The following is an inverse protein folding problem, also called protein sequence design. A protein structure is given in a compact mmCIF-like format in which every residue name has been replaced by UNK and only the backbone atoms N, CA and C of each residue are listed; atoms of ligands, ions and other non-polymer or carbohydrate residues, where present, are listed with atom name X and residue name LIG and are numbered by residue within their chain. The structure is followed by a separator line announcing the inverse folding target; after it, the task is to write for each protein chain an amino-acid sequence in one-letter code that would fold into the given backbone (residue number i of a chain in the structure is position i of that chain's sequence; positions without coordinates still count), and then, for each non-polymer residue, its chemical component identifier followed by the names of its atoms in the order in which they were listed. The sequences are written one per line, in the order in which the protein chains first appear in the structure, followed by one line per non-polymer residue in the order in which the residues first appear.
data_IF_581901685564
#
_entry.id   IF_581901685564
#
_cell.length_a   1.000
_cell.length_b   1.000
_cell.length_c   1.000
_cell.angle_alpha   90.00
_cell.angle_beta   90.00
_cell.angle_gamma   90.00
#
_symmetry.space_group_name_H-M   'P 1'
#
loop_
_entity.id
_entity.type
_entity.pdbx_description
1 polymer ?
#
# COMPACT_ATOMS: atom_id res chain seq x y z
N UNK A 1 52.29 9.81 70.54
CA UNK A 1 51.19 11.28 70.43
C UNK A 1 51.17 10.76 69.00
N UNK A 2 49.68 10.61 69.09
CA UNK A 2 49.12 10.26 67.59
C UNK A 2 48.59 11.55 66.74
N UNK A 3 48.94 11.39 65.72
CA UNK A 3 48.44 12.25 64.26
C UNK A 3 48.17 11.74 63.13
N UNK A 4 47.00 10.69 62.48
CA UNK A 4 46.63 10.51 61.14
C UNK A 4 46.63 11.77 60.72
N UNK A 5 47.19 11.73 59.21
CA UNK A 5 46.10 12.68 58.62
C UNK A 5 45.68 11.86 57.58
N UNK A 6 44.17 12.27 57.06
CA UNK A 6 43.69 11.60 55.83
C UNK A 6 43.62 12.15 54.63
N UNK A 7 43.20 10.93 53.91
CA UNK A 7 43.82 10.73 52.20
C UNK A 7 43.11 11.77 51.46
N UNK A 8 43.61 12.41 51.00
CA UNK A 8 43.11 13.84 50.46
C UNK A 8 43.09 13.50 48.46
N UNK A 9 43.43 12.27 48.44
CA UNK A 9 43.20 11.87 46.74
C UNK A 9 41.92 11.60 46.48
N UNK A 10 40.67 10.64 47.28
CA UNK A 10 39.51 10.28 46.80
C UNK A 10 38.89 11.32 46.44
N UNK A 11 38.66 12.25 46.82
CA UNK A 11 37.37 13.75 46.04
C UNK A 11 37.59 13.76 44.57
N UNK A 12 38.92 13.97 44.37
CA UNK A 12 39.23 14.37 42.76
C UNK A 12 38.62 13.40 41.91
N UNK A 13 39.15 12.09 42.43
CA UNK A 13 38.86 10.82 41.63
C UNK A 13 37.35 11.19 41.11
N UNK A 14 36.48 11.22 42.40
CA UNK A 14 34.83 11.22 42.74
C UNK A 14 34.60 12.49 41.28
N UNK A 15 35.38 13.78 41.32
CA UNK A 15 34.36 14.96 40.50
C UNK A 15 35.28 14.17 39.28
N UNK A 16 35.99 13.69 39.08
CA UNK A 16 36.24 13.20 37.28
C UNK A 16 35.34 12.35 37.31
N UNK A 17 35.35 11.57 37.69
CA UNK A 17 34.12 10.64 37.29
C UNK A 17 32.79 11.30 37.02
N UNK A 18 32.41 12.38 38.18
CA UNK A 18 31.36 12.88 37.53
C UNK A 18 31.04 13.59 36.68
N UNK A 19 32.06 14.22 36.33
CA UNK A 19 32.09 14.93 35.08
C UNK A 19 32.19 14.09 33.84
N UNK A 20 33.22 13.33 33.82
CA UNK A 20 32.58 12.26 32.66
C UNK A 20 31.72 11.48 32.36
N UNK A 21 30.40 11.23 33.63
CA UNK A 21 28.96 10.86 33.72
C UNK A 21 28.55 12.25 32.92
N UNK A 22 28.48 13.05 33.31
CA UNK A 22 27.39 14.20 32.98
C UNK A 22 27.69 14.23 31.40
N UNK A 23 29.35 14.38 31.23
CA UNK A 23 30.07 14.56 29.19
C UNK A 23 29.36 13.13 28.83
N UNK A 24 29.20 12.11 28.79
CA UNK A 24 28.42 10.91 28.53
C UNK A 24 26.80 10.91 28.56
N UNK A 25 26.57 11.64 29.29
CA UNK A 25 24.77 12.10 29.22
C UNK A 25 24.54 12.73 28.11
N UNK A 26 25.46 13.87 28.14
CA UNK A 26 24.97 15.11 27.11
C UNK A 26 25.54 14.08 25.90
N UNK A 27 26.29 13.48 25.74
CA UNK A 27 26.50 13.07 24.47
C UNK A 27 25.30 11.90 24.00
N UNK A 28 24.81 11.38 25.09
CA UNK A 28 23.83 10.37 24.65
C UNK A 28 22.92 11.82 24.22
N UNK A 29 22.20 12.39 25.15
CA UNK A 29 21.35 13.43 24.38
C UNK A 29 20.98 14.29 23.50
N UNK A 30 22.31 14.54 22.94
CA UNK A 30 22.54 15.23 21.90
C UNK A 30 22.16 14.11 20.68
N UNK A 31 22.58 13.32 20.91
CA UNK A 31 22.72 12.08 20.10
C UNK A 31 21.35 11.39 19.48
N UNK A 32 20.80 11.34 20.86
CA UNK A 32 18.81 11.30 20.49
C UNK A 32 17.93 12.52 20.28
N UNK A 33 18.56 14.01 20.05
CA UNK A 33 18.23 14.94 19.49
C UNK A 33 18.37 15.16 18.03
N UNK A 34 19.59 14.50 17.92
CA UNK A 34 20.33 14.59 16.57
C UNK A 34 19.58 13.43 15.84
N UNK A 35 19.36 12.44 16.19
CA UNK A 35 18.63 11.77 15.31
C UNK A 35 16.93 11.72 15.24
N UNK A 36 16.49 12.44 15.91
CA UNK A 36 15.01 12.93 15.96
C UNK A 36 14.83 14.37 14.49
N UNK A 37 16.00 15.13 14.73
CA UNK A 37 16.35 16.13 13.98
C UNK A 37 16.38 15.37 12.47
N UNK A 38 17.12 14.31 12.37
CA UNK A 38 17.64 14.10 10.99
C UNK A 38 16.46 12.87 10.21
N UNK A 39 15.62 12.10 11.30
CA UNK A 39 14.52 11.69 11.00
C UNK A 39 13.82 12.39 10.03
N UNK A 40 13.29 14.21 11.03
CA UNK A 40 12.43 14.74 10.35
C UNK A 40 13.04 15.22 8.79
N UNK A 41 14.19 15.29 8.50
CA UNK A 41 14.38 15.87 7.61
C UNK A 41 14.51 15.10 6.39
N UNK A 42 14.77 13.75 6.90
CA UNK A 42 15.33 12.57 5.58
C UNK A 42 12.78 12.27 5.62
N UNK A 43 12.38 12.55 7.04
CA UNK A 43 10.57 12.48 6.24
C UNK A 43 10.27 12.93 5.44
N UNK A 44 10.76 14.73 5.50
CA UNK A 44 10.22 15.79 4.74
C UNK A 44 10.86 15.44 3.79
N UNK A 45 12.53 15.49 3.48
CA UNK A 45 12.51 15.43 2.07
C UNK A 45 12.06 14.21 1.10
N UNK A 46 11.99 12.81 1.64
CA UNK A 46 11.23 11.42 1.17
C UNK A 46 10.25 11.91 0.71
N UNK A 47 8.71 12.63 1.75
CA UNK A 47 7.82 13.21 1.38
C UNK A 47 7.66 14.02 0.27
N UNK A 48 8.59 15.58 0.30
CA UNK A 48 8.12 16.02 -0.55
C UNK A 48 8.89 15.72 -2.73
N UNK A 49 9.91 14.49 -2.20
CA UNK A 49 9.85 13.76 -3.46
C UNK A 49 8.73 12.94 -4.36
N UNK A 50 7.77 12.54 -2.97
CA UNK A 50 7.13 11.83 -3.61
C UNK A 50 5.83 12.81 -4.07
N UNK A 51 5.39 13.77 -3.57
CA UNK A 51 4.72 14.68 -3.50
C UNK A 51 5.22 15.35 -5.61
N UNK A 52 6.36 15.35 -5.59
CA UNK A 52 7.00 15.68 -7.14
C UNK A 52 6.62 14.51 -7.70
N UNK A 53 6.70 13.09 -7.96
CA UNK A 53 6.73 12.02 -8.68
C UNK A 53 5.65 12.10 -8.86
N UNK A 54 4.58 11.85 -7.49
CA UNK A 54 3.36 12.34 -7.98
C UNK A 54 2.53 13.15 -8.35
N UNK A 55 2.91 14.56 -8.98
CA UNK A 55 2.94 15.91 -9.26
C UNK A 55 1.59 16.04 -8.30
N UNK A 56 1.83 15.71 -7.24
CA UNK A 56 0.81 16.16 -5.85
C UNK A 56 1.00 17.67 -5.50
N UNK A 57 -0.62 18.38 -5.61
CA UNK A 57 0.01 19.45 -4.40
C UNK A 57 0.96 19.97 -3.12
N UNK A 58 1.25 21.30 -3.33
CA UNK A 58 2.38 20.89 -2.75
C UNK A 58 1.93 21.09 -0.62
N UNK A 59 0.98 21.14 -0.56
CA UNK A 59 0.19 20.91 0.41
C UNK A 59 -0.58 20.18 0.74
N UNK A 60 -0.59 18.31 -0.46
CA UNK A 60 -1.19 17.39 -0.05
C UNK A 60 -0.65 16.52 1.21
N UNK A 61 -1.27 15.85 1.95
CA UNK A 61 -0.55 14.86 3.33
C UNK A 61 0.02 13.96 2.55
N UNK A 62 1.08 13.84 2.62
CA UNK A 62 2.06 12.31 2.44
C UNK A 62 2.74 12.61 4.46
N UNK A 63 2.75 11.26 4.67
CA UNK A 63 3.01 10.99 5.76
C UNK A 63 4.11 9.54 5.69
N UNK A 64 5.55 10.43 6.08
CA UNK A 64 6.77 9.02 6.03
C UNK A 64 7.05 9.02 7.45
N UNK A 65 7.28 7.91 7.74
CA UNK A 65 8.05 7.15 8.84
C UNK A 65 9.19 6.76 8.35
N UNK A 66 10.31 6.97 8.92
CA UNK A 66 11.59 6.08 9.04
C UNK A 66 11.49 5.19 9.77
N UNK A 67 11.45 3.83 10.08
CA UNK A 67 11.64 2.82 11.21
C UNK A 67 13.47 2.74 11.29
N UNK A 68 12.84 2.06 12.51
CA UNK A 68 14.93 1.51 13.20
C UNK A 68 15.04 2.62 14.20
N UNK A 69 15.38 2.04 15.39
CA UNK A 69 16.16 2.68 16.52
C UNK A 69 17.27 3.92 16.31
N UNK A 70 17.71 4.23 15.63
CA UNK A 70 18.64 5.42 15.34
C UNK A 70 18.74 5.64 13.41
N UNK A 71 18.29 6.43 12.67
CA UNK A 71 18.20 7.10 11.53
C UNK A 71 19.87 7.66 11.24
N UNK A 72 20.65 8.07 12.20
CA UNK A 72 22.03 8.59 12.09
C UNK A 72 22.90 7.68 11.43
N UNK A 73 22.99 6.60 12.45
CA UNK A 73 24.09 5.78 11.76
C UNK A 73 23.45 4.85 10.38
N UNK A 74 22.02 4.85 10.02
CA UNK A 74 22.09 4.43 8.96
C UNK A 74 22.17 5.35 7.80
N UNK A 75 22.11 6.32 7.87
CA UNK A 75 22.54 7.61 7.28
C UNK A 75 24.49 7.63 6.46
N UNK A 76 24.72 7.20 8.09
CA UNK A 76 26.24 6.60 7.40
C UNK A 76 26.77 5.65 7.17
N UNK A 77 25.93 4.69 7.45
CA UNK A 77 25.91 3.29 6.29
C UNK A 77 25.26 3.23 5.08
N UNK A 78 24.48 4.17 4.79
CA UNK A 78 24.28 4.56 3.41
C UNK A 78 22.56 3.71 2.65
N UNK A 79 22.05 3.21 3.77
CA UNK A 79 21.16 2.90 3.48
C UNK A 79 19.89 2.80 5.03
N UNK A 80 18.75 3.11 4.46
CA UNK A 80 17.61 3.12 5.35
C UNK A 80 17.17 1.85 5.78
N UNK A 81 16.74 1.38 6.85
CA UNK A 81 15.88 0.18 7.55
C UNK A 81 14.77 -0.32 6.70
N UNK A 82 13.86 0.90 7.12
CA UNK A 82 12.89 0.63 6.75
C UNK A 82 12.09 2.04 6.33
N UNK A 83 11.06 2.17 5.81
CA UNK A 83 10.15 3.19 5.29
C UNK A 83 9.02 2.78 4.77
N UNK A 84 8.23 3.46 5.63
CA UNK A 84 6.51 3.64 5.75
C UNK A 84 6.31 4.79 5.00
N UNK A 85 5.52 4.77 4.01
CA UNK A 85 4.01 6.09 3.53
C UNK A 85 3.34 5.62 2.83
N UNK A 86 2.58 6.89 3.62
CA UNK A 86 0.94 7.10 3.60
C UNK A 86 0.18 8.44 3.10
N UNK A 87 -0.13 7.73 2.49
CA UNK A 87 -0.95 9.04 1.50
C UNK A 87 -2.33 9.05 1.10
N UNK A 88 -3.51 10.12 1.91
CA UNK A 88 -4.77 9.79 1.76
C UNK A 88 -5.55 10.20 0.19
N UNK A 89 -6.56 10.06 -0.47
CA UNK A 89 -7.22 10.87 -1.79
C UNK A 89 -6.06 11.04 -2.76
N UNK A 90 -5.46 10.39 -3.53
CA UNK A 90 -4.40 9.91 -4.22
C UNK A 90 -5.21 9.85 -5.34
N UNK A 91 -4.91 10.75 -6.19
CA UNK A 91 -5.57 10.87 -7.67
C UNK A 91 -4.75 10.11 -8.52
N UNK A 92 -5.45 9.07 -9.46
CA UNK A 92 -4.53 8.36 -10.30
C UNK A 92 -5.55 8.24 -11.54
N UNK A 93 -5.20 9.31 -12.81
CA UNK A 93 -6.29 9.45 -13.12
C UNK A 93 -7.74 9.75 -12.91
N UNK A 94 -8.45 8.94 -13.51
CA UNK A 94 -9.77 9.29 -12.73
C UNK A 94 -9.91 8.81 -11.64
N UNK A 95 -9.14 8.07 -11.10
CA UNK A 95 -9.48 7.26 -9.91
C UNK A 95 -8.93 7.86 -8.72
N UNK A 96 -9.73 7.51 -7.72
CA UNK A 96 -9.25 8.00 -5.99
C UNK A 96 -9.08 6.83 -4.89
N UNK A 97 -8.06 6.74 -4.23
CA UNK A 97 -7.33 5.89 -3.31
C UNK A 97 -6.39 6.44 -2.36
N UNK A 98 -6.23 5.49 -1.35
CA UNK A 98 -5.45 5.97 -0.32
C UNK A 98 -4.49 4.79 -0.24
N UNK A 99 -2.78 5.35 -0.19
CA UNK A 99 -1.76 4.34 -0.13
C UNK A 99 -1.14 4.04 0.40
N UNK A 100 -0.55 3.20 0.85
CA UNK A 100 0.03 2.51 2.33
C UNK A 100 1.50 1.62 1.70
N UNK A 101 2.51 2.29 1.92
CA UNK A 101 4.13 2.03 0.91
C UNK A 101 4.49 1.18 2.35
N UNK A 102 5.31 -0.02 2.21
CA UNK A 102 6.29 0.00 2.87
C UNK A 102 7.73 -0.38 2.00
N UNK A 103 8.98 0.04 2.36
CA UNK A 103 9.85 -0.32 1.48
C UNK A 103 11.25 -0.86 2.61
N UNK A 104 11.93 -1.67 2.31
CA UNK A 104 13.19 -2.36 3.27
C UNK A 104 13.94 -2.22 1.91
N UNK A 105 15.42 -1.28 3.70
CA UNK A 105 16.52 -1.33 2.57
C UNK A 105 17.38 -0.27 1.61
N UNK A 106 16.00 0.52 2.03
CA UNK A 106 15.78 1.92 1.22
C UNK A 106 17.40 2.39 1.06
N UNK A 107 18.17 2.72 -0.30
CA UNK A 107 19.15 3.83 -0.39
C UNK A 107 18.85 4.98 -0.24
N UNK A 108 19.92 5.80 0.95
CA UNK A 108 20.22 6.87 1.46
C UNK A 108 20.44 8.07 0.75
N UNK A 109 20.82 7.78 -0.86
CA UNK A 109 21.15 8.59 -1.83
C UNK A 109 19.40 8.55 -2.32
N UNK A 110 18.81 8.20 -2.02
CA UNK A 110 17.04 8.19 -2.79
C UNK A 110 17.15 7.43 -4.32
N UNK A 111 18.33 6.67 -4.37
CA UNK A 111 18.57 5.52 -6.03
C UNK A 111 19.37 4.85 -5.71
N UNK A 112 18.81 3.67 -6.27
CA UNK A 112 19.65 2.21 -6.44
C UNK A 112 18.57 1.14 -5.98
N UNK A 113 18.98 0.40 -5.98
CA UNK A 113 18.08 -0.94 -5.40
C UNK A 113 17.97 -1.22 -4.09
N UNK A 114 16.43 -0.99 -3.44
CA UNK A 114 15.56 -1.80 -2.66
C UNK A 114 15.70 -3.27 -2.34
N UNK A 115 15.48 -3.66 -1.04
CA UNK A 115 15.92 -4.83 -0.39
C UNK A 115 14.12 -5.21 -0.60
N UNK A 116 13.31 -5.04 -0.56
CA UNK A 116 11.91 -5.55 -1.19
C UNK A 116 11.23 -4.28 -0.76
N UNK A 117 9.52 -4.26 -1.35
CA UNK A 117 8.94 -3.10 -1.15
C UNK A 117 7.70 -3.67 -1.19
N UNK A 118 6.66 -3.12 -0.71
CA UNK A 118 5.09 -3.38 -0.55
C UNK A 118 3.91 -2.24 -1.03
N UNK A 119 3.23 -2.31 -1.74
CA UNK A 119 2.48 -1.05 -1.32
C UNK A 119 1.08 -1.38 -1.95
N UNK A 120 -0.02 -1.09 -0.71
CA UNK A 120 -1.46 -1.21 -0.89
C UNK A 120 -2.45 -0.09 -1.60
N UNK A 121 -2.97 -0.20 -2.31
CA UNK A 121 -3.78 1.16 -2.64
C UNK A 121 -5.57 0.66 -2.33
N UNK A 122 -5.87 1.40 -1.48
CA UNK A 122 -7.41 1.48 -1.12
C UNK A 122 -7.97 1.93 -2.14
N UNK A 123 -8.94 1.56 -3.08
CA UNK A 123 -9.84 2.38 -3.88
C UNK A 123 -11.30 2.17 -3.21
N UNK A 124 -11.82 3.88 -3.75
CA UNK A 124 -13.22 4.26 -2.67
C UNK A 124 -13.76 3.28 -3.83
N UNK A 125 -15.31 3.21 -3.12
CA UNK A 125 -16.74 2.49 -4.04
C UNK A 125 -16.66 3.02 -5.17
N UNK A 126 -16.69 4.34 -5.21
CA UNK A 126 -16.92 5.43 -6.60
C UNK A 126 -15.95 4.89 -7.68
N UNK A 127 -14.43 5.27 -7.05
CA UNK A 127 -13.07 4.68 -7.96
C UNK A 127 -13.72 3.09 -8.77
N UNK A 128 -14.11 1.87 -7.84
CA UNK A 128 -14.43 1.02 -8.45
C UNK A 128 -15.55 0.91 -9.43
N UNK A 129 -16.74 1.61 -8.95
CA UNK A 129 -18.08 1.53 -10.28
C UNK A 129 -16.92 2.57 -11.16
N UNK A 130 -16.67 3.62 -11.12
CA UNK A 130 -16.34 3.91 -12.70
C UNK A 130 -15.08 2.74 -13.29
N UNK A 131 -14.58 2.58 -12.94
CA UNK A 131 -13.33 1.24 -12.98
C UNK A 131 -14.45 -0.03 -13.97
N UNK A 132 -15.23 -0.33 -13.58
CA UNK A 132 -16.28 -1.66 -14.05
C UNK A 132 -16.96 -0.73 -14.94
N UNK A 133 -17.28 0.45 -15.08
CA UNK A 133 -18.35 0.87 -16.23
C UNK A 133 -17.52 0.97 -17.25
N UNK A 134 -16.35 1.52 -16.49
CA UNK A 134 -15.31 1.94 -18.32
C UNK A 134 -14.42 0.56 -18.93
N UNK A 135 -14.54 -0.51 -18.20
CA UNK A 135 -14.35 -1.54 -18.82
C UNK A 135 -15.51 -2.64 -19.31
N UNK A 136 -16.66 -2.70 -18.57
CA UNK A 136 -17.54 -3.43 -19.02
C UNK A 136 -18.38 -3.46 -20.35
N UNK A 137 -18.61 -4.15 -21.42
CA UNK A 137 -19.25 -4.13 -22.37
C UNK A 137 -20.66 -4.27 -22.58
N UNK A 138 -21.40 -4.45 -20.86
CA UNK A 138 -22.62 -4.58 -20.85
C UNK A 138 -23.37 -3.01 -19.84
N UNK A 139 -24.65 -2.55 -19.42
CA UNK A 139 -24.90 -1.52 -19.26
C UNK A 139 -24.73 -2.23 -17.83
N UNK A 140 -24.41 -1.66 -16.67
CA UNK A 140 -24.27 -1.92 -15.02
C UNK A 140 -25.18 -0.58 -14.34
N UNK A 141 -26.01 -1.05 -13.74
CA UNK A 141 -26.94 -0.33 -13.35
C UNK A 141 -25.98 0.11 -11.84
N UNK A 142 -25.73 -0.27 -11.44
CA UNK A 142 -24.89 -0.16 -9.73
C UNK A 142 -24.03 -1.35 -9.39
N UNK A 143 -22.84 -0.95 -8.83
CA UNK A 143 -21.41 -1.40 -8.44
C UNK A 143 -21.47 -1.22 -6.50
N UNK A 144 -21.57 -2.17 -6.33
CA UNK A 144 -21.42 -2.26 -4.60
C UNK A 144 -20.22 -3.43 -4.27
N UNK A 145 -19.64 -2.73 -2.97
CA UNK A 145 -18.70 -3.37 -2.14
C UNK A 145 -19.26 -4.30 -1.05
N UNK A 146 -19.23 -5.59 -1.09
CA UNK A 146 -20.31 -6.40 -0.29
C UNK A 146 -19.42 -7.70 0.16
N UNK A 147 -18.36 -7.13 1.52
CA UNK A 147 -17.11 -8.06 1.68
C UNK A 147 -17.68 -9.28 1.75
N UNK A 148 -16.67 -10.62 1.42
CA UNK A 148 -15.59 -10.44 0.53
C UNK A 148 -16.06 -9.98 -1.32
N UNK A 149 -17.27 -9.83 -1.61
CA UNK A 149 -18.20 -9.35 -2.91
C UNK A 149 -17.78 -8.60 -3.48
N UNK A 150 -17.76 -8.75 -4.94
CA UNK A 150 -18.20 -6.86 -5.61
C UNK A 150 -19.03 -7.59 -6.16
N UNK A 151 -20.69 -6.83 -6.32
CA UNK A 151 -21.89 -7.00 -6.49
C UNK A 151 -21.80 -6.23 -7.48
N UNK A 152 -22.68 -6.56 -9.02
CA UNK A 152 -22.67 -6.11 -10.11
C UNK A 152 -23.94 -6.05 -10.27
N UNK A 153 -25.20 -5.02 -10.12
CA UNK A 153 -26.15 -5.00 -10.48
C UNK A 153 -26.81 -4.55 -12.05
N UNK A 154 -27.46 -5.10 -12.58
CA UNK A 154 -28.32 -4.71 -14.06
C UNK A 154 -29.34 -5.31 -13.98
N UNK A 155 -30.27 -4.31 -14.85
CA UNK A 155 -31.44 -4.67 -15.55
C UNK A 155 -31.70 -5.40 -16.61
N UNK A 156 -32.22 -6.60 -16.62
CA UNK A 156 -32.55 -7.11 -18.40
C UNK A 156 -34.21 -7.07 -18.37
N UNK A 157 -34.27 -6.54 -19.82
CA UNK A 157 -35.67 -6.81 -20.11
C UNK A 157 -36.13 -7.96 -20.95
N UNK A 158 -37.15 -8.88 -20.08
CA UNK A 158 -37.55 -10.18 -20.98
C UNK A 158 -38.87 -10.36 -21.04
N UNK A 159 -39.70 -9.98 -22.54
CA UNK A 159 -40.86 -10.34 -22.50
C UNK A 159 -41.62 -8.59 -22.30
N UNK A 160 -40.71 -7.49 -22.22
CA UNK A 160 -41.04 -6.76 -21.89
C UNK A 160 -41.52 -6.39 -20.28
N UNK A 161 -40.90 -7.03 -19.51
CA UNK A 161 -40.46 -6.49 -18.03
C UNK A 161 -39.15 -6.43 -17.39
N UNK A 162 -39.27 -5.42 -17.26
CA UNK A 162 -38.24 -5.07 -16.40
C UNK A 162 -38.06 -6.23 -15.16
N UNK A 163 -36.26 -6.78 -15.35
CA UNK A 163 -36.13 -7.88 -14.60
C UNK A 163 -34.54 -7.62 -13.47
N UNK A 164 -34.66 -7.77 -12.20
CA UNK A 164 -33.53 -6.84 -11.76
C UNK A 164 -32.20 -7.94 -11.90
N UNK A 165 -31.32 -7.75 -12.18
CA UNK A 165 -30.28 -9.02 -12.14
C UNK A 165 -28.94 -8.72 -11.30
N UNK A 166 -27.86 -9.28 -10.64
CA UNK A 166 -26.95 -8.82 -10.24
C UNK A 166 -25.83 -10.38 -10.15
N UNK A 167 -25.10 -10.07 -10.19
CA UNK A 167 -23.55 -11.10 -9.72
C UNK A 167 -22.82 -10.79 -8.71
N UNK A 168 -22.07 -11.39 -7.94
CA UNK A 168 -21.64 -11.41 -6.54
C UNK A 168 -20.15 -12.22 -7.06
N UNK A 169 -19.34 -11.53 -7.36
CA UNK A 169 -17.90 -11.57 -7.79
C UNK A 169 -16.58 -11.43 -6.44
N UNK A 170 -16.01 -12.76 -6.30
CA UNK A 170 -14.77 -12.86 -5.98
C UNK A 170 -13.86 -12.28 -6.51
N UNK A 171 -13.01 -11.70 -6.15
CA UNK A 171 -12.05 -11.10 -6.55
C UNK A 171 -10.11 -12.05 -6.15
N UNK A 172 -9.23 -11.74 -7.31
CA UNK A 172 -8.52 -12.59 -6.14
C UNK A 172 -7.68 -11.89 -7.43
N UNK A 173 -6.11 -12.20 -6.80
CA UNK A 173 -4.66 -12.03 -8.05
C UNK A 173 -4.03 -13.06 -8.91
N UNK A 174 -3.77 -13.03 -10.26
CA UNK A 174 -2.83 -14.12 -10.49
C UNK A 174 -2.20 -13.80 -11.89
N UNK A 175 -0.90 -13.65 -11.65
CA UNK A 175 -0.19 -13.40 -12.74
C UNK A 175 0.17 -12.39 -12.70
N UNK A 176 -0.18 -10.82 -11.82
CA UNK A 176 0.17 -9.89 -12.04
C UNK A 176 -1.30 -8.95 -12.79
N UNK A 177 -2.46 -10.04 -13.05
CA UNK A 177 -3.69 -10.06 -13.21
C UNK A 177 -4.95 -9.93 -12.13
N UNK A 178 -6.02 -9.18 -12.36
CA UNK A 178 -7.25 -9.25 -11.56
C UNK A 178 -8.08 -10.75 -11.68
N UNK A 179 -8.13 -11.53 -10.96
CA UNK A 179 -9.36 -12.90 -11.11
C UNK A 179 -9.94 -12.20 -10.51
N UNK A 180 -11.50 -12.52 -11.75
CA UNK A 180 -12.89 -12.22 -11.30
C UNK A 180 -13.50 -13.67 -11.29
N UNK A 181 -13.98 -14.04 -10.31
CA UNK A 181 -14.85 -15.63 -9.72
C UNK A 181 -16.11 -15.13 -9.42
N UNK A 182 -16.99 -15.55 -10.25
CA UNK A 182 -18.11 -15.50 -10.15
C UNK A 182 -19.10 -16.25 -9.12
N UNK A 183 -19.41 -15.94 -8.08
CA UNK A 183 -19.92 -16.97 -6.93
C UNK A 183 -21.10 -17.07 -6.99
N UNK A 184 -22.39 -15.76 -6.96
CA UNK A 184 -23.49 -15.89 -6.69
C UNK A 184 -24.28 -15.16 -7.84
N UNK A 185 -25.45 -15.25 -8.05
CA UNK A 185 -26.05 -14.66 -8.75
C UNK A 185 -27.50 -14.30 -8.63
N UNK A 186 -27.96 -12.65 -8.61
CA UNK A 186 -29.43 -12.52 -8.32
C UNK A 186 -29.96 -12.66 -9.51
N UNK A 187 -31.20 -12.37 -8.71
CA UNK A 187 -32.35 -12.48 -10.21
C UNK A 187 -33.57 -12.17 -9.39
N UNK A 188 -34.22 -11.43 -9.90
CA UNK A 188 -35.84 -10.80 -9.18
C UNK A 188 -35.53 -10.95 -7.84
N UNK A 189 -34.59 -10.60 -7.68
CA UNK A 189 -34.26 -10.60 -5.84
C UNK A 189 -33.88 -11.84 -5.28
N UNK A 190 -33.92 -12.73 -6.08
CA UNK A 190 -33.45 -14.34 -5.37
C UNK A 190 -31.96 -14.45 -5.39
N UNK A 191 -31.08 -14.72 -4.68
CA UNK A 191 -29.92 -14.87 -4.36
C UNK A 191 -29.62 -16.66 -4.85
N UNK A 192 -28.78 -17.08 -5.59
CA UNK A 192 -28.48 -18.49 -6.09
C UNK A 192 -26.75 -18.70 -5.74
N UNK A 193 -26.40 -19.59 -5.04
CA UNK A 193 -24.98 -19.79 -4.80
C UNK A 193 -24.68 -20.57 -6.69
N UNK A 194 -23.37 -20.17 -7.10
CA UNK A 194 -22.59 -20.75 -8.22
C UNK A 194 -23.15 -22.87 -8.29
N UNK A 195 -23.03 -23.53 -6.77
CA UNK A 195 -23.43 -24.61 -6.54
C UNK A 195 -24.69 -24.87 -7.02
N UNK A 196 -25.56 -23.95 -6.33
CA UNK A 196 -27.69 -24.20 -7.35
C UNK A 196 -27.45 -23.62 -8.34
N UNK A 197 -26.85 -22.83 -9.13
CA UNK A 197 -26.94 -22.53 -10.33
C UNK A 197 -26.28 -24.39 -11.49
N UNK A 198 -24.86 -24.32 -10.71
CA UNK A 198 -24.70 -26.17 -10.93
C UNK A 198 -26.01 -26.94 -11.22
N UNK A 199 -26.66 -27.33 -9.69
CA UNK A 199 -27.40 -28.27 -9.72
C UNK A 199 -28.63 -27.97 -10.87
N UNK A 200 -29.09 -26.58 -10.94
CA UNK A 200 -30.22 -26.03 -11.95
C UNK A 200 -30.45 -26.37 -12.88
N UNK A 201 -28.95 -25.94 -13.17
CA UNK A 201 -29.12 -25.69 -14.87
C UNK A 201 -28.13 -26.81 -15.33
N UNK A 202 -27.31 -27.33 -14.31
CA UNK A 202 -26.14 -28.52 -15.11
C UNK A 202 -24.71 -27.48 -15.87
N UNK A 203 -24.02 -28.18 -16.17
CA UNK A 203 -22.64 -27.87 -16.70
C UNK A 203 -22.72 -26.46 -18.23
N UNK A 204 -23.92 -26.31 -18.29
CA UNK A 204 -24.28 -25.35 -19.31
C UNK A 204 -24.23 -23.73 -18.59
N UNK A 205 -23.56 -23.66 -17.33
CA UNK A 205 -23.71 -22.54 -16.62
C UNK A 205 -22.11 -22.39 -16.40
N UNK A 206 -20.80 -23.23 -16.51
CA UNK A 206 -19.45 -22.82 -16.39
C UNK A 206 -19.05 -21.78 -17.15
N UNK A 207 -20.02 -21.77 -18.61
CA UNK A 207 -19.43 -20.31 -19.35
C UNK A 207 -19.72 -19.05 -18.76
N UNK A 208 -20.65 -19.48 -18.04
CA UNK A 208 -20.93 -17.58 -16.96
C UNK A 208 -20.49 -17.23 -15.81
N UNK A 209 -20.14 -18.92 -15.25
CA UNK A 209 -19.44 -18.28 -13.82
C UNK A 209 -18.29 -19.13 -13.48
N UNK A 210 -17.41 -19.09 -14.87
CA UNK A 210 -15.67 -19.34 -14.51
C UNK A 210 -15.12 -18.31 -14.77
N UNK A 211 -14.25 -18.31 -14.08
CA UNK A 211 -13.24 -17.42 -13.40
C UNK A 211 -12.58 -16.44 -14.83
N UNK A 212 -12.76 -15.33 -14.85
CA UNK A 212 -11.60 -14.01 -15.98
C UNK A 212 -10.48 -14.05 -15.14
N UNK A 213 -9.49 -13.59 -15.99
CA UNK A 213 -8.76 -12.76 -15.86
C UNK A 213 -8.62 -11.43 -16.50
N UNK A 214 -8.56 -10.49 -15.91
CA UNK A 214 -8.78 -9.15 -16.54
C UNK A 214 -7.12 -8.36 -15.98
N UNK A 215 -6.79 -7.86 -17.22
CA UNK A 215 -5.37 -7.39 -17.27
C UNK A 215 -5.44 -6.23 -16.94
N UNK A 216 -4.53 -5.41 -16.09
CA UNK A 216 -4.76 -4.00 -15.55
C UNK A 216 -3.36 -3.50 -15.80
N UNK A 217 -2.19 -3.82 -16.56
CA UNK A 217 -0.56 -3.46 -16.53
C UNK A 217 -0.82 -2.31 -17.12
N UNK A 218 -1.73 -1.77 -18.21
CA UNK A 218 -1.68 -0.65 -19.11
C UNK A 218 -1.86 0.45 -18.27
N UNK A 219 -2.47 0.34 -17.13
CA UNK A 219 -2.25 1.63 -15.50
C UNK A 219 -1.74 1.29 -14.38
N UNK A 220 -0.57 0.36 -14.01
CA UNK A 220 0.23 -0.07 -13.20
C UNK A 220 1.66 -0.07 -13.88
N UNK A 221 2.54 0.72 -13.05
CA UNK A 221 4.19 0.61 -13.62
C UNK A 221 4.44 -1.13 -13.83
N UNK A 222 5.35 -1.17 -14.83
CA UNK A 222 5.99 -2.56 -14.62
C UNK A 222 6.62 -3.47 -13.52
N UNK A 223 6.92 -2.30 -12.90
CA UNK A 223 8.07 -3.08 -11.25
C UNK A 223 6.68 -2.98 -9.95
N UNK A 224 5.46 -2.54 -10.24
CA UNK A 224 4.44 -3.75 -9.58
C UNK A 224 3.72 -4.66 -9.95
N UNK A 225 4.21 -6.01 -9.04
CA UNK A 225 3.20 -7.44 -9.42
C UNK A 225 2.13 -6.88 -8.51
N UNK A 226 1.05 -7.35 -8.74
CA UNK A 226 -0.46 -7.34 -8.59
C UNK A 226 0.06 -8.97 -7.55
N UNK A 227 -0.37 -9.03 -6.34
CA UNK A 227 -0.11 -9.83 -5.20
C UNK A 227 -1.53 -10.30 -4.54
N UNK A 228 -2.53 -9.34 -4.35
CA UNK A 228 -3.17 -9.42 -3.98
C UNK A 228 -5.00 -8.56 -3.94
N UNK A 229 -5.99 -8.85 -3.66
CA UNK A 229 -6.97 -8.09 -4.09
C UNK A 229 -7.75 -8.61 -3.12
N UNK A 230 -8.74 -7.78 -2.02
CA UNK A 230 -9.40 -7.58 -1.51
C UNK A 230 -10.54 -6.87 -0.89
N UNK A 231 -11.78 -7.16 -1.09
CA UNK A 231 -13.14 -6.34 -0.84
C UNK A 231 -13.44 -6.08 0.16
N UNK A 232 -13.22 -4.64 1.16
CA UNK A 232 -13.67 -4.41 2.45
C UNK A 232 -15.35 -3.83 2.36
N UNK A 233 -15.42 -3.44 3.22
CA UNK A 233 -16.81 -2.46 3.47
C UNK A 233 -17.02 -1.70 2.78
N UNK A 234 -15.34 -0.81 3.28
CA UNK A 234 -15.46 0.90 2.37
C UNK A 234 -14.34 1.06 1.02
N UNK A 235 -13.61 -0.10 1.05
CA UNK A 235 -12.70 -0.14 -0.18
C UNK A 235 -12.52 -1.34 -0.48
N UNK A 236 -11.74 -0.99 -2.24
CA UNK A 236 -11.11 -2.65 -2.71
C UNK A 236 -9.61 -2.26 -2.34
N UNK A 237 -9.14 -3.04 -1.84
CA UNK A 237 -7.18 -2.97 -1.36
C UNK A 237 -6.52 -4.23 -2.61
N UNK A 238 -5.97 -3.24 -3.20
CA UNK A 238 -5.28 -3.63 -3.97
C UNK A 238 -3.58 -3.73 -3.53
N UNK A 239 -3.01 -5.04 -3.62
CA UNK A 239 -1.61 -5.25 -2.74
C UNK A 239 -0.56 -5.22 -4.06
N UNK A 240 0.35 -4.68 -3.99
CA UNK A 240 1.73 -4.94 -5.24
C UNK A 240 3.13 -5.26 -4.44
N UNK A 241 3.42 -6.10 -4.79
CA UNK A 241 5.21 -5.81 -4.39
C UNK A 241 5.65 -5.13 -5.62
N UNK A 242 6.90 -4.53 -4.72
CA UNK A 242 8.05 -3.28 -5.86
C UNK A 242 8.76 -4.17 -5.99
N UNK A 243 9.34 -4.35 -7.77
CA UNK A 243 10.73 -4.78 -7.55
C UNK A 243 11.80 -4.23 -7.01
N UNK A 244 12.65 -5.17 -6.83
CA UNK A 244 13.95 -3.90 -6.30
C UNK A 244 15.19 -2.41 -6.88
N UNK A 245 14.84 -3.01 -8.07
CA UNK A 245 14.61 -1.94 -9.12
C UNK A 245 14.42 -1.16 -9.32
N UNK A 246 13.14 -0.66 -8.79
CA UNK A 246 12.37 0.31 -9.64
C UNK A 246 12.35 1.89 -8.82
N UNK A 247 13.41 1.64 -7.88
CA UNK A 247 13.65 3.52 -8.21
C UNK A 247 14.67 3.95 -8.92
N UNK A 248 15.40 2.58 -9.42
CA UNK A 248 16.68 3.02 -10.47
C UNK A 248 16.58 2.75 -11.69
N UNK A 249 15.37 1.85 -12.34
CA UNK A 249 15.40 1.43 -14.14
C UNK A 249 14.22 2.09 -13.88
N UNK A 250 14.19 3.37 -14.77
CA UNK A 250 12.82 3.92 -15.22
C UNK A 250 11.52 3.42 -15.99
N UNK A 251 12.21 2.02 -16.57
CA UNK A 251 11.50 1.35 -17.38
C UNK A 251 10.37 0.37 -16.28
N UNK A 252 11.10 0.40 -15.27
CA UNK A 252 9.89 -0.22 -14.02
C UNK A 252 8.82 0.70 -13.71
N UNK A 253 9.28 2.20 -13.64
CA UNK A 253 8.37 3.11 -13.58
C UNK A 253 7.59 3.33 -14.77
N UNK A 254 7.27 2.94 -15.93
CA UNK A 254 6.69 3.02 -16.74
C UNK A 254 5.29 2.10 -16.63
N UNK A 255 4.58 2.31 -17.41
CA UNK A 255 3.29 1.57 -17.36
C UNK A 255 3.53 0.12 -18.11
N UNK A 256 2.45 -1.18 -17.81
CA UNK A 256 3.23 -2.31 -18.40
C UNK A 256 2.24 -2.17 -19.61
N UNK A 257 2.01 -3.39 -20.26
CA UNK A 257 1.15 -3.28 -21.40
C UNK A 257 -0.14 -4.43 -21.38
N UNK A 258 -1.18 -3.95 -21.59
CA UNK A 258 -1.95 -5.77 -21.74
C UNK A 258 -2.49 -5.73 -23.53
N UNK A 259 -2.19 -7.25 -23.71
CA UNK A 259 -2.29 -7.69 -24.95
C UNK A 259 -3.39 -7.91 -25.88
#
# INVERSE_FOLDING_TARGET
MSASESPRRRRRGLIAVVVVAVVLVLLVVAAVVGDALARRVVADTAAASIRDALSLPADHPVEVDVAGWAVLPQLVSGTLDRLDVRSDDVAFGELNGDIDVTLEGVPASGTGALNSGTATVALDPASVTSLVSARSEVPIDSVTLDAPLVRVNTSVEVLGLSLAAGVGIELGAADGAIELTPSEVTVAGTTLTAADVEQRFGRGADGLLGPRSVCIADSVPQGLTLTGVQVAAESLNADFALAPTFLSDPEQQENGVCP
#
